data_IF_061384137755
#
_entry.id   IF_061384137755
#
_cell.length_a   1.000
_cell.length_b   1.000
_cell.length_c   1.000
_cell.angle_alpha   90.00
_cell.angle_beta   90.00
_cell.angle_gamma   90.00
#
_symmetry.space_group_name_H-M   'P 1'
#
loop_
_entity.id
_entity.type
_entity.pdbx_description
1 polymer ?
#
# COMPACT_ATOMS: atom_id res chain seq x y z
N UNK A 1 -41.61 -44.80 -46.56
CA UNK A 1 -40.17 -43.73 -46.42
C UNK A 1 -40.56 -42.34 -45.91
N UNK A 2 -41.86 -41.95 -45.74
CA UNK A 2 -42.53 -40.66 -45.15
C UNK A 2 -42.25 -40.31 -43.46
N UNK A 3 -42.80 -41.37 -43.02
CA UNK A 3 -42.72 -42.07 -41.79
C UNK A 3 -41.35 -41.56 -40.80
N UNK A 4 -40.63 -42.43 -41.62
CA UNK A 4 -39.17 -42.51 -40.79
C UNK A 4 -38.68 -41.11 -41.60
N UNK A 5 -38.44 -40.61 -42.42
CA UNK A 5 -38.34 -39.31 -42.08
C UNK A 5 -38.71 -38.09 -40.72
N UNK A 6 -39.94 -38.16 -40.93
CA UNK A 6 -40.45 -37.22 -39.92
C UNK A 6 -39.87 -37.45 -38.72
N UNK A 7 -40.10 -38.71 -37.85
CA UNK A 7 -39.32 -39.26 -36.88
C UNK A 7 -38.05 -38.39 -36.43
N UNK A 8 -37.10 -38.56 -37.96
CA UNK A 8 -35.90 -38.33 -37.92
C UNK A 8 -35.52 -36.55 -37.61
N UNK A 9 -36.27 -35.81 -37.97
CA UNK A 9 -36.61 -34.65 -37.73
C UNK A 9 -36.96 -34.30 -36.63
N UNK A 10 -38.14 -34.82 -35.99
CA UNK A 10 -37.89 -34.77 -34.56
C UNK A 10 -37.01 -35.03 -33.59
N UNK A 11 -36.30 -36.29 -33.73
CA UNK A 11 -34.91 -36.48 -32.68
C UNK A 11 -33.91 -35.05 -33.26
N UNK A 12 -33.79 -34.83 -34.24
CA UNK A 12 -32.89 -33.74 -34.33
C UNK A 12 -33.61 -31.90 -34.00
N UNK A 13 -34.96 -32.47 -33.75
CA UNK A 13 -35.45 -30.80 -33.29
C UNK A 13 -35.20 -30.59 -31.70
N UNK A 14 -35.13 -32.02 -30.99
CA UNK A 14 -35.15 -32.39 -29.30
C UNK A 14 -33.20 -31.92 -29.07
N UNK A 15 -32.51 -32.31 -29.99
CA UNK A 15 -31.13 -32.07 -29.24
C UNK A 15 -30.94 -30.61 -29.35
N UNK A 16 -31.18 -29.74 -30.21
CA UNK A 16 -31.18 -28.37 -30.43
C UNK A 16 -31.58 -27.57 -29.21
N UNK A 17 -32.24 -28.08 -28.20
CA UNK A 17 -32.73 -26.84 -26.92
C UNK A 17 -31.70 -27.06 -26.12
N UNK A 18 -30.58 -27.77 -25.73
CA UNK A 18 -29.80 -27.70 -24.93
C UNK A 18 -28.71 -26.95 -25.44
N UNK A 19 -28.64 -25.91 -26.04
CA UNK A 19 -27.31 -24.86 -25.66
C UNK A 19 -27.94 -24.01 -24.62
N UNK A 20 -27.36 -24.27 -23.38
CA UNK A 20 -27.68 -23.87 -22.10
C UNK A 20 -26.15 -22.79 -22.44
N UNK A 21 -26.47 -21.49 -22.56
CA UNK A 21 -25.48 -20.53 -22.55
C UNK A 21 -24.81 -20.78 -21.09
N UNK A 22 -23.40 -21.09 -20.67
CA UNK A 22 -23.36 -20.38 -19.47
C UNK A 22 -23.03 -19.38 -19.49
N UNK A 23 -23.91 -18.62 -18.69
CA UNK A 23 -23.54 -17.45 -18.81
C UNK A 23 -22.19 -17.71 -17.76
N UNK A 24 -21.71 -17.67 -17.85
CA UNK A 24 -20.26 -17.35 -16.94
C UNK A 24 -20.21 -15.78 -15.97
N UNK A 25 -21.49 -16.12 -15.04
CA UNK A 25 -20.85 -14.88 -14.52
C UNK A 25 -19.28 -14.62 -13.83
N UNK A 26 -18.59 -13.75 -13.78
CA UNK A 26 -17.50 -13.18 -13.68
C UNK A 26 -17.92 -13.01 -12.27
N UNK A 27 -16.83 -13.47 -11.64
CA UNK A 27 -17.39 -12.82 -10.30
C UNK A 27 -15.82 -12.31 -10.37
N UNK A 28 -15.84 -10.49 -10.16
CA UNK A 28 -14.72 -10.16 -9.69
C UNK A 28 -14.72 -9.49 -8.16
N UNK A 29 -13.57 -9.82 -7.98
CA UNK A 29 -13.27 -9.28 -7.00
C UNK A 29 -12.55 -8.05 -7.12
N UNK A 30 -13.01 -7.09 -5.97
CA UNK A 30 -12.55 -5.62 -6.12
C UNK A 30 -12.01 -5.20 -4.71
N UNK A 31 -10.57 -4.62 -4.99
CA UNK A 31 -9.63 -4.24 -4.36
C UNK A 31 -9.34 -3.14 -4.13
N UNK A 32 -9.17 -2.14 -2.93
CA UNK A 32 -8.83 -0.77 -2.36
C UNK A 32 -7.15 -0.97 -3.01
N UNK A 33 -6.28 -0.03 -3.64
CA UNK A 33 -5.32 -0.05 -3.40
C UNK A 33 -5.15 1.56 -3.04
N UNK A 34 -4.33 2.03 -2.47
CA UNK A 34 -4.00 3.00 -1.88
C UNK A 34 -2.47 3.55 -1.46
N UNK A 35 -2.43 5.40 -1.63
CA UNK A 35 -0.88 5.46 -1.46
C UNK A 35 -1.41 6.76 -0.47
N UNK A 36 -0.85 7.06 0.74
CA UNK A 36 -1.05 7.70 1.62
C UNK A 36 0.09 8.61 2.88
N UNK A 37 0.35 9.91 2.27
CA UNK A 37 1.23 10.67 3.48
C UNK A 37 0.68 10.46 4.31
N UNK A 38 1.74 10.05 5.37
CA UNK A 38 1.22 10.55 6.97
C UNK A 38 1.78 11.29 7.42
N UNK A 39 2.49 12.38 7.13
CA UNK A 39 2.75 13.70 7.31
C UNK A 39 3.69 14.00 8.59
N UNK A 40 4.91 13.07 8.20
CA UNK A 40 6.11 13.12 9.30
C UNK A 40 5.93 12.39 10.63
N UNK A 41 5.33 11.03 10.37
CA UNK A 41 5.18 10.34 11.37
C UNK A 41 6.39 9.52 12.14
N UNK A 42 6.83 10.33 13.46
CA UNK A 42 8.17 10.01 14.30
C UNK A 42 6.83 9.35 15.43
N UNK A 43 7.41 8.85 15.73
CA UNK A 43 7.54 8.33 17.29
C UNK A 43 7.68 9.27 18.41
N UNK A 44 8.33 8.70 19.85
CA UNK A 44 8.40 9.73 20.86
C UNK A 44 10.11 9.20 21.51
N UNK A 45 10.43 8.80 20.87
CA UNK A 45 11.95 7.95 20.92
C UNK A 45 12.67 8.75 19.91
N UNK A 46 14.21 9.24 20.75
CA UNK A 46 15.11 9.59 19.55
C UNK A 46 15.76 8.78 19.32
N UNK A 47 16.21 9.02 18.21
CA UNK A 47 17.48 7.87 16.99
C UNK A 47 18.55 8.85 17.07
N UNK A 48 19.43 8.44 17.49
CA UNK A 48 20.91 9.07 17.85
C UNK A 48 21.50 9.19 16.47
N UNK A 49 20.97 8.32 15.75
CA UNK A 49 22.13 8.16 14.38
C UNK A 49 21.22 9.10 12.92
N UNK A 50 20.00 9.88 13.81
CA UNK A 50 19.27 10.39 12.60
C UNK A 50 19.13 11.84 13.03
N UNK A 51 18.69 12.81 12.50
CA UNK A 51 18.15 13.91 12.55
C UNK A 51 16.68 14.19 13.10
N UNK A 52 16.14 13.01 13.58
CA UNK A 52 14.56 13.38 13.85
C UNK A 52 14.53 14.27 15.21
N UNK A 53 15.33 14.65 15.92
CA UNK A 53 14.96 15.71 16.78
C UNK A 53 14.41 16.76 16.07
N UNK A 54 14.51 17.38 15.25
CA UNK A 54 14.28 18.02 14.06
C UNK A 54 12.92 17.61 13.80
N UNK A 55 12.13 16.58 13.72
CA UNK A 55 11.14 15.94 14.04
C UNK A 55 9.91 17.27 14.38
N UNK A 56 8.67 17.22 13.86
CA UNK A 56 7.63 17.73 14.60
C UNK A 56 7.00 17.59 16.10
N UNK A 57 6.73 16.02 16.25
CA UNK A 57 6.66 15.40 17.34
C UNK A 57 7.73 15.70 18.49
N UNK A 58 9.34 15.47 18.34
CA UNK A 58 10.41 15.87 19.13
C UNK A 58 9.93 17.56 19.67
N UNK A 59 9.72 18.39 18.71
CA UNK A 59 9.99 19.89 19.03
C UNK A 59 8.90 20.12 20.30
N UNK A 60 7.31 18.90 20.33
CA UNK A 60 6.35 19.00 21.16
C UNK A 60 6.84 18.51 22.95
N UNK A 61 6.74 19.62 24.03
CA UNK A 61 7.26 19.72 25.05
C UNK A 61 6.32 18.95 26.18
N UNK A 62 4.92 19.08 26.04
CA UNK A 62 4.50 18.70 26.77
C UNK A 62 3.03 17.42 26.10
N UNK A 63 2.17 16.12 26.54
CA UNK A 63 1.38 15.53 26.35
C UNK A 63 1.82 15.06 24.90
N UNK A 64 3.52 14.35 24.36
CA UNK A 64 3.95 14.30 23.60
C UNK A 64 3.46 12.54 23.16
N UNK A 65 3.42 11.80 23.69
CA UNK A 65 2.94 10.52 23.91
C UNK A 65 1.27 10.07 23.64
N UNK A 66 0.52 11.21 24.15
CA UNK A 66 -0.87 11.75 23.89
C UNK A 66 -1.00 12.17 22.70
N UNK A 67 -0.81 12.85 22.14
CA UNK A 67 -0.23 13.64 20.59
C UNK A 67 0.16 12.29 19.58
N UNK A 68 0.79 11.63 19.68
CA UNK A 68 1.77 10.07 18.89
C UNK A 68 0.46 9.24 18.62
N UNK A 69 -0.31 9.35 20.04
CA UNK A 69 -1.47 7.85 20.02
C UNK A 69 -2.39 8.26 19.54
N UNK A 70 -3.07 9.84 19.72
CA UNK A 70 -3.84 10.76 18.84
C UNK A 70 -3.63 10.68 17.36
N UNK A 71 -2.18 10.99 16.82
CA UNK A 71 -2.14 10.60 15.37
C UNK A 71 -2.17 8.98 14.95
N UNK A 72 -1.85 8.43 15.64
CA UNK A 72 -1.90 7.04 15.05
C UNK A 72 -3.26 6.79 14.43
N UNK A 73 -4.39 6.97 15.70
CA UNK A 73 -5.14 6.50 15.81
C UNK A 73 -6.24 7.63 14.61
N UNK A 74 -5.95 8.64 14.39
CA UNK A 74 -6.39 9.64 13.43
C UNK A 74 -6.08 8.46 11.93
N UNK A 75 -4.73 8.29 11.53
CA UNK A 75 -4.26 7.90 10.48
C UNK A 75 -4.48 6.21 9.98
N UNK A 76 -4.48 5.49 11.39
CA UNK A 76 -5.57 4.16 11.51
C UNK A 76 -6.91 4.50 10.57
N UNK A 77 -7.57 5.17 11.39
CA UNK A 77 -9.17 5.48 11.08
C UNK A 77 -9.02 5.98 9.25
N UNK A 78 -8.30 7.07 9.03
CA UNK A 78 -8.52 7.44 7.65
C UNK A 78 -7.88 6.25 6.80
N UNK A 79 -6.92 5.14 6.80
CA UNK A 79 -6.59 4.06 6.14
C UNK A 79 -7.82 3.15 6.29
N UNK A 80 -8.46 3.05 7.46
CA UNK A 80 -9.97 1.84 7.50
C UNK A 80 -11.30 2.17 7.36
N UNK A 81 -10.89 4.10 6.44
CA UNK A 81 -12.02 4.32 5.83
C UNK A 81 -11.87 4.53 3.89
N UNK A 82 -10.50 4.14 3.86
CA UNK A 82 -10.55 4.34 2.44
C UNK A 82 -11.15 3.98 1.49
N UNK A 83 -11.66 3.26 0.54
CA UNK A 83 -12.59 2.62 -0.40
C UNK A 83 -13.65 2.09 0.36
N UNK A 84 -14.09 1.89 1.61
CA UNK A 84 -14.83 1.07 2.27
C UNK A 84 -16.32 0.97 2.02
N UNK A 85 -16.70 2.51 0.93
CA UNK A 85 -18.09 2.32 0.66
C UNK A 85 -18.05 1.66 -0.67
N UNK A 86 -17.58 1.05 -1.27
CA UNK A 86 -17.12 0.63 -2.17
C UNK A 86 -17.06 -1.02 -1.46
N UNK A 87 -15.68 -1.38 -1.17
CA UNK A 87 -15.18 -3.06 -1.20
C UNK A 87 -16.06 -3.28 0.49
N UNK A 88 -16.47 -2.66 1.12
CA UNK A 88 -16.67 -2.51 2.72
C UNK A 88 -15.70 -3.44 3.69
N UNK A 89 -14.25 -3.03 3.22
CA UNK A 89 -13.51 -3.07 4.34
C UNK A 89 -12.26 -2.32 3.79
N UNK A 90 -11.35 -2.17 5.03
CA UNK A 90 -10.27 -1.43 4.38
C UNK A 90 -9.22 -1.64 3.37
N UNK A 91 -8.27 -1.09 2.61
CA UNK A 91 -7.73 -1.51 1.72
C UNK A 91 -6.89 -2.70 1.53
N UNK A 92 -7.02 -3.15 0.65
CA UNK A 92 -5.78 -4.44 0.57
C UNK A 92 -4.28 -4.18 -0.04
N UNK A 93 -3.96 -3.05 -0.19
CA UNK A 93 -2.67 -2.18 0.22
C UNK A 93 -2.64 -0.82 -0.03
N UNK A 94 -2.11 -0.75 0.87
CA UNK A 94 -1.35 0.89 1.11
C UNK A 94 0.00 1.04 1.09
N UNK A 95 0.79 1.90 -0.01
CA UNK A 95 1.78 2.71 0.04
C UNK A 95 1.63 3.42 1.27
N UNK A 96 2.86 3.69 1.94
CA UNK A 96 2.66 4.74 2.56
C UNK A 96 4.02 5.42 2.49
N UNK A 97 4.51 6.78 3.07
CA UNK A 97 5.28 7.85 3.06
C UNK A 97 5.34 8.55 4.51
N UNK A 98 6.99 9.35 4.34
CA UNK A 98 7.05 10.07 5.94
C UNK A 98 6.52 9.45 7.14
N UNK A 99 7.24 8.72 6.91
CA UNK A 99 7.50 7.25 8.35
C UNK A 99 9.38 7.58 8.99
N UNK A 100 8.78 7.13 9.99
CA UNK A 100 10.43 7.09 10.74
C UNK A 100 10.79 5.21 10.58
N UNK A 101 9.79 4.79 11.00
CA UNK A 101 10.52 3.43 10.92
C UNK A 101 9.48 2.36 11.10
N UNK A 102 9.89 0.84 11.14
CA UNK A 102 8.77 0.09 11.35
C UNK A 102 7.73 -0.16 12.45
N UNK A 103 8.29 0.55 13.46
CA UNK A 103 7.50 0.54 15.11
C UNK A 103 6.28 1.29 14.54
N UNK A 104 6.58 3.06 13.59
CA UNK A 104 5.16 3.63 13.93
C UNK A 104 4.20 2.62 12.92
N UNK A 105 4.74 2.00 12.04
CA UNK A 105 3.24 1.10 11.03
C UNK A 105 3.03 0.09 11.92
N UNK A 106 3.91 -0.52 12.69
CA UNK A 106 3.07 -1.67 13.80
C UNK A 106 2.03 -1.20 14.26
N UNK A 107 2.50 0.07 15.47
CA UNK A 107 1.37 0.75 15.87
C UNK A 107 0.15 1.17 14.96
N UNK A 108 0.52 1.68 13.71
CA UNK A 108 -0.79 2.09 13.09
C UNK A 108 -1.85 0.95 13.12
N UNK A 109 -1.11 -0.55 12.68
CA UNK A 109 -1.38 -1.97 12.19
C UNK A 109 -2.18 -2.31 13.41
N UNK A 110 -2.17 -2.11 14.72
CA UNK A 110 -2.46 -2.59 16.07
C UNK A 110 -3.70 -1.72 16.77
N UNK A 111 -3.90 -0.34 16.20
CA UNK A 111 -4.97 0.26 16.20
C UNK A 111 -6.03 -0.24 15.91
N UNK A 112 -7.50 -0.35 16.78
CA UNK A 112 -8.31 -0.69 17.18
C UNK A 112 -9.42 -0.77 15.54
N UNK A 113 -9.07 0.23 14.78
CA UNK A 113 -9.85 0.19 13.57
C UNK A 113 -9.11 -0.63 12.64
N UNK A 114 -7.79 -1.37 12.85
CA UNK A 114 -7.09 -2.22 11.95
C UNK A 114 -6.53 -3.37 12.17
N UNK A 115 -6.30 -3.71 13.79
CA UNK A 115 -6.36 -4.96 14.15
C UNK A 115 -6.35 -6.16 13.87
N UNK A 116 -7.64 -6.03 13.39
CA UNK A 116 -8.57 -7.23 13.28
C UNK A 116 -8.49 -7.89 11.44
N UNK A 117 -7.66 -6.33 11.22
CA UNK A 117 -7.67 -6.88 9.28
C UNK A 117 -6.06 -7.50 8.32
N UNK A 118 -5.55 -7.98 9.58
CA UNK A 118 -4.44 -9.54 9.42
C UNK A 118 -3.73 -8.78 8.45
N UNK A 119 -3.07 -7.14 8.76
CA UNK A 119 -2.13 -6.65 7.94
C UNK A 119 -0.34 -7.36 7.90
N UNK A 120 -0.10 -6.78 7.05
CA UNK A 120 1.52 -6.85 7.11
C UNK A 120 2.52 -5.86 6.05
N UNK A 121 3.35 -5.86 6.71
CA UNK A 121 4.27 -5.02 6.71
C UNK A 121 5.57 -5.14 5.60
N UNK A 122 6.04 -3.74 4.53
CA UNK A 122 7.09 -4.07 4.06
C UNK A 122 7.95 -2.85 4.27
N UNK A 123 8.71 -2.70 5.12
CA UNK A 123 9.65 -1.51 5.31
C UNK A 123 11.94 -2.02 5.15
N UNK A 124 11.92 -0.78 4.51
CA UNK A 124 13.26 -0.73 4.45
C UNK A 124 13.84 0.32 5.31
N UNK A 125 14.73 0.45 6.00
CA UNK A 125 15.63 2.27 6.46
C UNK A 125 16.13 2.68 5.14
N UNK A 126 16.05 3.74 4.64
CA UNK A 126 16.73 4.81 3.87
C UNK A 126 17.49 5.29 4.44
N UNK A 127 18.62 5.87 3.46
CA UNK A 127 20.20 6.63 3.88
C UNK A 127 19.47 8.28 3.95
N UNK A 128 17.69 8.89 4.31
CA UNK A 128 17.08 9.83 4.47
C UNK A 128 17.96 10.29 6.09
N UNK A 129 18.86 11.47 6.03
CA UNK A 129 19.21 11.96 6.97
C UNK A 129 18.39 12.51 8.10
N UNK A 130 17.24 12.64 7.94
CA UNK A 130 16.11 12.68 8.97
C UNK A 130 15.20 11.67 9.58
N UNK A 131 15.79 10.49 8.90
CA UNK A 131 14.96 9.03 9.35
C UNK A 131 13.44 8.91 8.84
N UNK A 132 13.52 9.50 7.27
CA UNK A 132 11.57 9.66 7.12
C UNK A 132 12.39 8.27 5.78
N UNK A 133 11.23 7.74 5.58
CA UNK A 133 11.24 6.16 4.73
C UNK A 133 9.65 6.28 4.24
N UNK A 134 9.96 5.33 3.44
CA UNK A 134 8.35 4.42 2.76
C UNK A 134 8.05 3.48 2.78
N UNK A 135 7.05 3.12 3.23
CA UNK A 135 6.72 1.43 3.49
C UNK A 135 5.08 1.09 2.80
N UNK A 136 4.74 -0.22 3.40
CA UNK A 136 4.14 -0.65 2.72
C UNK A 136 3.31 -1.42 3.39
N UNK A 137 1.59 -1.33 3.55
CA UNK A 137 1.14 -2.16 4.78
C UNK A 137 0.04 -3.08 3.30
N UNK A 138 -0.38 -4.10 4.21
CA UNK A 138 -1.23 -5.03 3.13
C UNK A 138 -2.16 -5.93 4.13
N UNK A 139 -3.10 -6.24 3.20
CA UNK A 139 -3.71 -7.39 3.61
C UNK A 139 -3.75 -8.46 3.14
N UNK A 140 -2.68 -9.65 4.32
CA UNK A 140 -2.71 -11.06 4.22
C UNK A 140 -3.59 -12.02 3.77
N UNK A 141 -4.43 -11.98 3.93
CA UNK A 141 -5.46 -12.83 3.05
C UNK A 141 -5.73 -12.20 1.38
N UNK A 142 -5.26 -10.96 1.08
CA UNK A 142 -5.38 -10.59 -0.38
C UNK A 142 -4.23 -10.40 -0.63
N UNK A 143 -3.11 -10.47 -0.67
CA UNK A 143 -1.47 -10.51 -1.44
C UNK A 143 -0.81 -10.88 -0.76
N UNK A 144 -0.48 -11.79 -1.51
CA UNK A 144 0.95 -12.69 -0.97
C UNK A 144 1.98 -12.43 -1.72
N UNK A 145 2.79 -11.51 -0.88
CA UNK A 145 4.09 -11.10 -1.05
C UNK A 145 5.27 -11.92 -1.40
N UNK A 146 6.13 -12.05 -2.39
CA UNK A 146 6.92 -13.11 -2.90
C UNK A 146 8.19 -12.40 -3.03
N UNK A 147 8.31 -11.35 -2.96
CA UNK A 147 9.50 -10.65 -2.74
C UNK A 147 9.36 -8.90 -2.67
N UNK A 148 10.56 -8.52 -2.06
CA UNK A 148 10.76 -6.91 -1.84
C UNK A 148 11.80 -6.46 -1.64
N UNK A 149 12.08 -5.15 -2.18
CA UNK A 149 13.80 -4.65 -2.46
C UNK A 149 13.78 -3.09 -1.51
N UNK A 150 14.80 -2.58 -1.53
CA UNK A 150 15.00 -1.42 -1.27
C UNK A 150 15.69 -1.10 -2.42
N UNK A 151 15.75 -0.06 -3.18
CA UNK A 151 16.67 0.36 -4.15
C UNK A 151 16.53 2.44 -4.18
N UNK A 152 18.27 2.00 -4.11
CA UNK A 152 18.99 3.21 -3.10
C UNK A 152 18.52 4.58 -4.78
N UNK A 153 18.02 5.18 -4.46
CA UNK A 153 18.14 6.84 -4.92
C UNK A 153 19.39 7.72 -5.42
N UNK A 154 19.87 7.63 -6.14
CA UNK A 154 21.00 8.59 -6.46
C UNK A 154 21.03 9.96 -6.85
N UNK A 155 20.96 10.85 -5.91
CA UNK A 155 20.96 12.63 -6.16
C UNK A 155 22.43 13.25 -5.68
N UNK A 156 22.77 14.29 -6.73
CA UNK A 156 24.06 15.02 -6.53
C UNK A 156 23.44 15.93 -6.66
N UNK A 157 24.23 16.70 -5.86
CA UNK A 157 23.84 18.54 -4.95
C UNK A 157 24.70 18.84 -6.46
N UNK A 158 24.32 19.97 -7.22
CA UNK A 158 24.39 20.93 -8.56
C UNK A 158 25.94 21.70 -7.71
N UNK A 159 25.82 22.10 -7.00
CA UNK A 159 26.54 23.20 -6.27
C UNK A 159 28.06 22.05 -5.80
N UNK A 160 27.75 21.40 -5.02
CA UNK A 160 28.83 20.73 -4.23
C UNK A 160 29.43 19.42 -4.88
N UNK A 161 28.73 18.72 -5.92
CA UNK A 161 28.83 17.33 -6.61
C UNK A 161 29.02 16.12 -5.49
N UNK A 162 27.95 16.69 -4.34
CA UNK A 162 28.05 15.50 -3.45
C UNK A 162 26.93 14.74 -3.11
N UNK A 163 26.82 13.58 -3.08
CA UNK A 163 25.47 12.45 -3.10
C UNK A 163 24.76 13.81 -2.03
N UNK A 164 23.44 13.59 -2.04
CA UNK A 164 22.07 13.93 -1.22
C UNK A 164 21.81 12.74 -0.94
N UNK A 165 21.89 12.47 0.32
CA UNK A 165 20.93 11.19 0.42
C UNK A 165 19.23 11.47 0.68
N UNK A 166 18.59 10.60 0.30
CA UNK A 166 17.43 10.66 0.71
C UNK A 166 16.77 9.40 0.25
N UNK A 167 15.18 9.48 0.35
CA UNK A 167 14.36 7.96 0.43
C UNK A 167 14.55 7.18 -0.48
N UNK A 168 14.95 5.86 -0.32
CA UNK A 168 14.85 4.37 -1.48
C UNK A 168 13.61 4.48 -1.89
N UNK A 169 13.47 3.95 -2.87
CA UNK A 169 12.17 3.38 -3.69
C UNK A 169 11.90 1.96 -3.33
N UNK A 170 11.28 1.38 -2.50
CA UNK A 170 10.66 0.19 -2.25
C UNK A 170 9.40 -0.42 -3.43
N UNK A 171 10.15 -1.48 -4.11
CA UNK A 171 9.46 -2.63 -4.65
C UNK A 171 9.20 -3.91 -3.95
N UNK A 172 7.99 -3.52 -4.18
CA UNK A 172 7.20 -5.33 -3.69
C UNK A 172 6.40 -6.02 -5.06
N UNK A 173 6.80 -7.50 -5.08
CA UNK A 173 6.67 -8.14 -5.61
C UNK A 173 5.39 -9.20 -5.21
N UNK A 174 4.03 -9.38 -5.79
CA UNK A 174 3.79 -10.67 -4.86
C UNK A 174 2.04 -10.80 -6.24
N UNK A 175 1.45 -11.61 -5.56
CA UNK A 175 0.12 -12.27 -5.66
C UNK A 175 -1.13 -11.30 -5.07
N UNK A 176 -1.72 -10.44 -5.81
CA UNK A 176 -3.40 -9.88 -5.41
C UNK A 176 -3.91 -11.00 -6.55
N UNK A 177 -4.66 -11.50 -5.37
CA UNK A 177 -6.32 -12.42 -5.84
C UNK A 177 -5.40 -13.69 -7.08
N UNK A 178 -4.80 -14.16 -6.91
CA UNK A 178 -3.93 -14.65 -8.17
C UNK A 178 -3.22 -13.73 -9.22
N UNK A 179 -3.20 -12.80 -9.11
CA UNK A 179 -2.61 -11.94 -10.10
C UNK A 179 -1.59 -11.83 -9.94
N UNK A 180 -0.39 -11.51 -10.89
CA UNK A 180 1.09 -10.87 -10.51
C UNK A 180 1.24 -9.29 -10.37
N UNK A 181 1.54 -8.72 -9.47
CA UNK A 181 1.49 -7.23 -9.56
C UNK A 181 2.73 -6.66 -8.78
N UNK A 182 3.66 -5.85 -9.36
CA UNK A 182 4.34 -5.15 -8.91
C UNK A 182 4.05 -4.00 -8.30
N UNK A 183 4.44 -3.66 -7.25
CA UNK A 183 4.11 -2.23 -6.40
C UNK A 183 5.60 -1.30 -6.31
N UNK A 184 5.61 -0.12 -6.40
CA UNK A 184 6.76 0.88 -6.31
C UNK A 184 6.31 1.96 -5.60
N UNK A 185 6.96 2.14 -4.32
CA UNK A 185 6.61 3.06 -3.20
C UNK A 185 7.69 4.14 -3.44
N UNK A 186 7.16 5.15 -4.08
CA UNK A 186 7.79 6.42 -3.99
C UNK A 186 7.82 7.83 -2.94
N UNK A 187 8.56 8.18 -2.26
CA UNK A 187 8.41 9.87 -2.02
C UNK A 187 9.62 10.82 -2.27
N UNK A 188 9.46 11.20 -3.70
CA UNK A 188 10.53 12.13 -4.13
C UNK A 188 10.65 13.59 -3.49
N UNK A 189 12.04 14.03 -3.17
CA UNK A 189 12.02 15.41 -2.76
C UNK A 189 10.91 16.42 -3.01
N UNK A 190 10.51 17.42 -2.24
CA UNK A 190 9.64 18.48 -2.73
C UNK A 190 10.79 19.43 -3.58
N UNK A 191 10.05 20.04 -4.72
CA UNK A 191 10.06 21.28 -5.49
C UNK A 191 10.95 22.04 -4.53
N UNK A 192 12.28 22.42 -4.49
CA UNK A 192 12.31 23.21 -3.93
C UNK A 192 12.44 24.94 -3.94
N UNK A 193 12.19 25.93 -3.81
CA UNK A 193 11.95 27.00 -4.52
C UNK A 193 13.27 27.29 -5.73
N UNK A 194 14.28 26.72 -5.74
CA UNK A 194 15.16 26.92 -6.41
C UNK A 194 15.16 26.10 -7.41
N UNK A 195 14.26 25.94 -8.88
CA UNK A 195 14.04 24.70 -9.65
C UNK A 195 15.71 24.04 -10.27
N UNK A 196 16.90 25.08 -9.70
CA UNK A 196 17.91 24.34 -10.54
C UNK A 196 18.75 23.44 -9.75
N UNK A 197 18.17 22.98 -8.18
CA UNK A 197 18.41 22.12 -7.02
C UNK A 197 17.75 20.56 -7.84
N UNK A 198 17.73 20.19 -8.89
CA UNK A 198 17.12 18.56 -9.47
C UNK A 198 18.47 18.20 -10.23
#
# INVERSE_FOLDING_TARGET
MKIKLIILIYFFSLFSIQSYSQENERKFNIHTLAFYNLENLFDTINDVNKEDEKSPIMKIKFNRSKIYKDKISNMAKVISEIGFDITKRPPSIVGICEIENKAVIEDIIADEKLKTHNYGIVHYDSPDNRGIDVGMIYNKDAFDVKSSNSHTVFITDNNSNKRRNTRDQLVVSGYLNGELMHFIINHWPSRGADETKR
#
